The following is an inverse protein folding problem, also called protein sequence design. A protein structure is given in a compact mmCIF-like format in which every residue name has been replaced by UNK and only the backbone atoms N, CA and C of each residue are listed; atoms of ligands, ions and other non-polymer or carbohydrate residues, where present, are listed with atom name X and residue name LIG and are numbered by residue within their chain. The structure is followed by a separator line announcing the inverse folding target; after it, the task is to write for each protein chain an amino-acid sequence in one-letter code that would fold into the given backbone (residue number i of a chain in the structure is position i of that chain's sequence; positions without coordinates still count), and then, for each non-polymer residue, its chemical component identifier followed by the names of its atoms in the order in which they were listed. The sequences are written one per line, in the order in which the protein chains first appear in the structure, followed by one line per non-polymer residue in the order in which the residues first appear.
data_IF_506045895164
#
_entry.id   IF_506045895164
#
_cell.length_a   1.000
_cell.length_b   1.000
_cell.length_c   1.000
_cell.angle_alpha   90.00
_cell.angle_beta   90.00
_cell.angle_gamma   90.00
#
_symmetry.space_group_name_H-M   'P 1'
#
loop_
_entity.id
_entity.type
_entity.pdbx_description
1 polymer ?
#
# COMPACT_ATOMS: atom_id res chain seq x y z
N UNK A 1 25.79 -0.79 67.68
CA UNK A 1 24.74 0.78 68.05
C UNK A 1 24.69 0.96 66.24
N UNK A 2 25.03 0.98 65.12
CA UNK A 2 24.92 1.41 64.36
C UNK A 2 23.96 0.78 63.28
N UNK A 3 24.16 -0.93 63.42
CA UNK A 3 23.26 -1.61 62.91
C UNK A 3 21.85 -1.71 63.17
N UNK A 4 21.64 -1.02 64.64
CA UNK A 4 20.39 -1.23 65.23
C UNK A 4 20.09 0.65 64.89
N UNK A 5 20.70 1.72 64.68
CA UNK A 5 20.40 2.96 64.10
C UNK A 5 20.09 2.63 62.69
N UNK A 6 20.91 1.90 61.96
CA UNK A 6 19.95 1.52 60.84
C UNK A 6 18.29 0.99 60.50
N UNK A 7 18.54 -0.15 61.09
CA UNK A 7 17.16 -0.55 61.32
C UNK A 7 16.27 0.66 61.69
N UNK A 8 16.79 1.12 62.57
CA UNK A 8 15.60 2.53 63.20
C UNK A 8 15.46 3.50 62.19
N UNK A 9 16.56 3.99 61.08
CA UNK A 9 16.33 4.91 59.97
C UNK A 9 15.60 3.98 58.69
N UNK A 10 15.60 2.77 58.55
CA UNK A 10 14.82 1.68 57.79
C UNK A 10 13.70 1.62 58.31
N UNK A 11 12.72 1.89 59.37
CA UNK A 11 11.80 1.86 60.27
C UNK A 11 11.06 3.24 59.95
N UNK A 12 11.51 4.06 59.80
CA UNK A 12 10.70 5.84 59.59
C UNK A 12 10.98 6.28 58.40
N UNK A 13 10.83 5.00 57.48
CA UNK A 13 10.84 5.67 56.04
C UNK A 13 9.36 5.41 55.93
N UNK A 14 9.03 6.45 55.58
CA UNK A 14 7.46 7.53 55.48
C UNK A 14 6.90 7.27 53.68
N UNK A 15 5.97 6.32 53.27
CA UNK A 15 5.45 6.36 52.37
C UNK A 15 5.49 7.98 51.91
N UNK A 16 5.79 8.01 50.57
CA UNK A 16 4.99 9.01 49.42
C UNK A 16 3.93 8.93 48.51
N UNK A 17 2.76 9.58 48.26
CA UNK A 17 2.06 8.85 47.34
C UNK A 17 2.99 8.82 45.86
N UNK A 18 3.17 8.28 44.73
CA UNK A 18 3.72 7.54 43.67
C UNK A 18 5.08 6.63 43.94
N UNK A 19 5.63 6.32 45.15
CA UNK A 19 6.64 5.39 45.43
C UNK A 19 5.86 4.20 44.74
N UNK A 20 7.13 3.50 44.41
CA UNK A 20 6.48 2.21 43.81
C UNK A 20 7.30 1.31 45.25
N UNK A 21 6.38 -0.02 45.43
CA UNK A 21 6.52 -0.99 46.72
C UNK A 21 6.29 -2.23 45.91
N UNK A 22 7.23 -3.25 46.66
CA UNK A 22 7.41 -4.33 46.72
C UNK A 22 6.68 -4.65 47.87
N UNK A 23 5.50 -5.89 47.41
CA UNK A 23 4.84 -6.59 48.96
C UNK A 23 4.46 -8.03 48.73
N UNK A 24 4.23 -8.46 49.58
CA UNK A 24 4.23 -10.11 49.57
C UNK A 24 2.27 -10.17 49.47
N UNK A 25 1.61 -10.84 48.95
CA UNK A 25 0.03 -11.02 48.94
C UNK A 25 -0.49 -12.25 50.32
N UNK A 26 -0.59 -11.34 51.77
CA UNK A 26 -1.38 -11.58 52.58
C UNK A 26 -2.69 -12.53 52.96
N UNK A 27 -3.40 -11.89 51.85
CA UNK A 27 -4.95 -12.27 51.30
C UNK A 27 -5.41 -11.89 50.29
N UNK A 28 -6.43 -12.88 50.13
CA UNK A 28 -7.00 -12.22 49.14
C UNK A 28 -8.78 -12.61 49.23
N UNK A 29 -9.25 -10.86 49.25
CA UNK A 29 -10.04 -10.26 50.44
C UNK A 29 -11.46 -10.71 48.92
N UNK A 30 -13.02 -10.15 49.58
CA UNK A 30 -13.42 -9.93 48.17
C UNK A 30 -13.65 -8.61 47.16
N UNK A 31 -13.41 -7.55 47.47
CA UNK A 31 -13.13 -6.51 47.10
C UNK A 31 -11.68 -6.18 46.57
N UNK A 32 -10.59 -6.77 47.25
CA UNK A 32 -8.93 -6.35 47.50
C UNK A 32 -8.25 -7.28 47.79
N UNK A 33 -7.11 -6.84 47.57
CA UNK A 33 -5.93 -7.97 48.05
C UNK A 33 -5.34 -7.08 48.92
N UNK A 34 -5.05 -8.41 50.20
CA UNK A 34 -4.02 -7.34 51.20
C UNK A 34 -2.46 -7.86 50.86
N UNK A 35 -1.81 -6.91 51.12
CA UNK A 35 0.28 -6.83 50.50
C UNK A 35 0.56 -6.83 52.08
N UNK A 36 1.60 -7.63 52.85
CA UNK A 36 2.71 -7.28 53.14
C UNK A 36 3.76 -5.97 52.62
N UNK A 37 3.69 -4.98 53.36
CA UNK A 37 5.00 -4.44 52.78
C UNK A 37 6.24 -4.13 53.53
N UNK A 38 7.11 -4.94 52.60
CA UNK A 38 9.07 -5.59 53.07
C UNK A 38 9.56 -3.60 53.91
N UNK A 39 9.77 -3.98 55.35
CA UNK A 39 10.17 -3.01 56.17
C UNK A 39 9.27 -1.95 56.92
N UNK A 40 7.96 -2.43 56.15
CA UNK A 40 6.84 -1.25 57.34
C UNK A 40 6.06 -2.11 57.75
N UNK A 41 4.91 -1.61 59.13
CA UNK A 41 4.36 -2.07 60.20
C UNK A 41 2.97 -1.94 59.32
N UNK A 42 2.70 -1.44 58.29
CA UNK A 42 1.43 -1.05 57.57
C UNK A 42 1.09 -2.27 56.74
N UNK A 43 0.26 -2.69 56.87
CA UNK A 43 0.00 -3.66 55.59
C UNK A 43 -0.63 -2.78 54.01
N UNK A 44 -0.36 -2.92 53.09
CA UNK A 44 -0.74 -2.59 51.67
C UNK A 44 -1.90 -3.27 51.65
N UNK A 45 -3.12 -2.06 50.70
CA UNK A 45 -4.38 -2.46 50.17
C UNK A 45 -4.27 -2.25 48.62
N UNK A 46 -5.04 -3.26 47.95
CA UNK A 46 -4.55 -2.91 46.09
C UNK A 46 -5.98 -3.62 46.21
N UNK A 47 -7.11 -2.55 45.28
CA UNK A 47 -8.15 -2.53 45.49
C UNK A 47 -8.70 -3.44 44.15
N UNK A 48 -9.56 -4.34 43.74
CA UNK A 48 -9.56 -5.03 42.20
C UNK A 48 -9.41 -3.76 41.24
N UNK A 49 -10.44 -3.14 41.10
CA UNK A 49 -10.31 -1.91 40.04
C UNK A 49 -9.06 -1.30 39.73
N UNK A 50 -7.83 -1.63 41.08
CA UNK A 50 -6.30 -1.25 40.66
C UNK A 50 -5.44 -2.37 40.74
N UNK A 51 -5.79 -3.62 40.60
CA UNK A 51 -5.19 -4.60 40.27
C UNK A 51 -4.59 -4.96 39.09
N UNK A 52 -5.87 -4.93 37.97
CA UNK A 52 -5.53 -5.21 36.39
C UNK A 52 -7.32 -4.52 35.78
N UNK A 53 -6.95 -4.71 35.06
CA UNK A 53 -8.22 -4.43 33.64
C UNK A 53 -9.35 -5.02 34.27
N UNK A 54 -10.12 -4.28 34.06
CA UNK A 54 -12.28 -5.14 34.75
C UNK A 54 -11.68 -6.99 33.20
N UNK A 55 -11.51 -6.52 32.62
CA UNK A 55 -11.72 -7.39 31.17
C UNK A 55 -10.90 -8.90 31.64
N UNK A 56 -9.62 -8.75 32.50
CA UNK A 56 -8.68 -9.41 32.80
C UNK A 56 -8.69 -9.69 34.97
N UNK A 57 -9.36 -9.54 35.23
CA UNK A 57 -9.62 -9.56 36.63
C UNK A 57 -10.10 -10.98 36.96
N UNK A 58 -10.85 -11.57 36.75
CA UNK A 58 -11.08 -13.59 37.21
C UNK A 58 -9.94 -14.13 36.59
N UNK A 59 -9.39 -14.01 35.38
CA UNK A 59 -7.93 -14.69 35.34
C UNK A 59 -6.69 -14.20 36.29
N UNK A 60 -6.87 -13.26 36.35
CA UNK A 60 -5.95 -12.53 37.32
C UNK A 60 -5.74 -13.01 39.07
N UNK A 61 -6.90 -13.31 39.47
CA UNK A 61 -7.30 -13.65 40.51
C UNK A 61 -7.10 -15.38 40.80
N UNK A 62 -7.47 -16.00 39.40
CA UNK A 62 -7.10 -17.22 39.67
C UNK A 62 -5.64 -17.49 39.68
N UNK A 63 -4.63 -16.80 39.04
CA UNK A 63 -3.46 -16.63 39.13
C UNK A 63 -2.89 -16.65 40.16
N UNK A 64 -2.94 -15.71 40.63
CA UNK A 64 -2.58 -14.86 42.26
C UNK A 64 -2.69 -16.12 43.41
N UNK A 65 -1.69 -15.99 44.28
CA UNK A 65 -1.61 -16.91 45.27
C UNK A 65 -1.35 -16.41 46.30
N UNK A 66 -1.44 -16.52 48.26
CA UNK A 66 -0.97 -16.25 48.84
C UNK A 66 0.44 -16.23 49.00
N UNK A 67 1.53 -15.38 49.03
CA UNK A 67 3.05 -15.50 49.37
C UNK A 67 3.47 -14.97 48.14
N UNK A 68 2.96 -14.74 46.52
CA UNK A 68 3.58 -13.81 45.38
C UNK A 68 3.36 -12.89 46.06
N UNK A 69 4.77 -12.10 45.26
CA UNK A 69 5.29 -10.88 45.45
C UNK A 69 4.50 -9.85 44.35
N UNK A 70 4.02 -8.95 44.76
CA UNK A 70 3.30 -7.92 44.30
C UNK A 70 4.29 -6.71 44.13
N UNK A 71 4.76 -5.71 42.65
CA UNK A 71 4.89 -4.66 42.87
C UNK A 71 4.13 -3.80 42.40
N UNK A 72 3.72 -2.69 42.74
CA UNK A 72 2.59 -1.81 43.05
C UNK A 72 3.09 -0.35 43.61
N UNK A 73 2.35 0.72 43.26
CA UNK A 73 2.56 2.19 43.14
C UNK A 73 1.60 2.71 44.30
N UNK A 74 2.19 3.21 45.31
CA UNK A 74 1.09 4.18 45.98
C UNK A 74 0.43 4.96 45.75
N UNK A 75 -0.95 4.81 46.16
CA UNK A 75 -2.13 6.04 45.40
C UNK A 75 -3.04 6.22 46.80
N UNK A 76 -2.32 6.05 47.83
CA UNK A 76 -3.38 7.20 48.98
C UNK A 76 -1.99 6.39 50.02
N UNK A 77 -1.82 7.31 50.89
CA UNK A 77 -1.27 7.10 52.21
C UNK A 77 -2.00 6.21 53.25
N UNK A 78 -3.08 6.71 53.42
CA UNK A 78 -4.03 5.70 54.47
C UNK A 78 -5.56 5.59 53.83
N UNK A 79 -6.44 4.46 54.17
CA UNK A 79 -7.76 4.05 53.89
C UNK A 79 -8.33 4.12 55.19
N UNK A 80 -9.57 4.18 55.34
CA UNK A 80 -10.64 4.59 56.53
C UNK A 80 -10.34 3.33 57.68
N UNK A 81 -9.54 2.09 57.08
CA UNK A 81 -8.65 1.19 57.96
C UNK A 81 -7.29 1.17 58.36
N UNK A 82 -7.08 2.62 58.04
CA UNK A 82 -5.71 2.84 58.09
C UNK A 82 -4.04 2.31 56.91
N UNK A 83 -4.77 1.64 56.29
CA UNK A 83 -3.97 0.27 55.49
C UNK A 83 -3.61 1.40 54.47
N UNK A 84 -2.26 1.08 53.43
CA UNK A 84 -1.64 2.30 52.47
C UNK A 84 -2.50 1.30 51.28
N UNK A 85 -2.86 2.14 50.58
CA UNK A 85 -3.69 2.04 49.16
C UNK A 85 -2.81 2.03 47.97
N UNK A 86 -2.91 1.09 47.17
CA UNK A 86 -1.74 0.56 46.15
C UNK A 86 -2.42 0.51 44.76
N UNK A 87 -1.80 1.07 43.62
CA UNK A 87 -2.15 0.36 42.60
C UNK A 87 -1.29 -0.47 41.27
N UNK A 88 -1.54 -1.65 41.41
CA UNK A 88 -0.73 -1.91 39.91
C UNK A 88 -0.87 -1.77 39.02
N UNK A 89 -2.30 -1.31 38.48
CA UNK A 89 -2.46 -0.88 37.37
C UNK A 89 -1.56 0.72 36.82
N UNK A 90 -1.12 1.61 37.89
CA UNK A 90 -0.30 2.74 38.03
C UNK A 90 0.76 2.49 37.51
N UNK A 91 1.36 0.99 38.61
CA UNK A 91 2.76 0.72 38.38
C UNK A 91 2.90 0.07 36.65
N UNK A 92 2.09 -1.06 36.75
CA UNK A 92 1.89 -1.22 35.26
C UNK A 92 2.30 -0.19 33.81
N UNK A 93 0.98 0.60 33.89
CA UNK A 93 1.27 1.97 33.13
C UNK A 93 2.47 2.53 32.71
N UNK A 94 3.05 3.11 33.80
CA UNK A 94 4.46 3.70 33.94
C UNK A 94 5.47 2.81 32.77
N UNK A 95 5.18 1.07 33.17
CA UNK A 95 6.08 0.64 33.22
C UNK A 95 5.79 0.10 31.44
N UNK A 96 4.63 0.20 30.83
CA UNK A 96 4.40 0.48 29.81
C UNK A 96 4.77 1.91 28.95
N UNK A 97 4.54 2.86 29.62
CA UNK A 97 4.67 4.01 29.18
C UNK A 97 6.74 4.01 28.54
N UNK A 98 7.35 3.59 29.24
CA UNK A 98 8.83 3.26 29.13
C UNK A 98 9.16 2.78 28.37
N UNK A 99 8.26 1.15 28.16
CA UNK A 99 8.21 0.20 26.77
C UNK A 99 7.91 1.47 25.85
N UNK A 100 6.99 1.74 25.79
CA UNK A 100 6.40 2.57 24.48
C UNK A 100 7.43 3.61 24.00
N UNK A 101 8.01 4.36 24.93
CA UNK A 101 9.33 5.44 24.70
C UNK A 101 10.51 4.84 23.98
N UNK A 102 10.83 3.57 24.51
CA UNK A 102 11.79 2.55 23.82
C UNK A 102 11.42 1.89 22.37
N UNK A 103 10.40 1.49 22.24
CA UNK A 103 9.93 1.34 20.73
C UNK A 103 9.34 2.91 20.22
N UNK A 104 9.53 3.80 20.32
CA UNK A 104 9.51 5.19 19.96
C UNK A 104 10.44 5.41 19.56
N UNK A 105 11.36 5.66 20.23
CA UNK A 105 13.01 6.10 20.03
C UNK A 105 14.30 4.98 19.38
N UNK A 106 13.94 3.67 18.75
CA UNK A 106 14.18 2.57 18.03
C UNK A 106 12.91 2.81 16.96
N UNK A 107 12.36 2.88 16.75
CA UNK A 107 10.78 2.97 15.61
C UNK A 107 10.99 1.54 15.88
N UNK A 108 10.20 0.33 16.30
CA UNK A 108 9.90 -0.48 16.64
C UNK A 108 8.43 -0.69 16.27
N UNK A 109 7.95 -1.76 15.41
CA UNK A 109 6.78 -2.02 15.21
C UNK A 109 5.82 -2.58 16.05
N UNK A 110 4.78 -2.72 16.88
CA UNK A 110 4.20 -3.07 18.08
C UNK A 110 2.79 -3.61 17.44
N UNK A 111 1.93 -4.99 18.12
CA UNK A 111 0.77 -4.96 17.90
C UNK A 111 -0.21 -4.11 18.88
N UNK A 112 -1.10 -3.89 18.21
CA UNK A 112 -2.28 -2.96 19.39
C UNK A 112 -3.40 -3.71 19.16
N UNK A 113 -4.30 -3.65 20.09
CA UNK A 113 -5.82 -4.49 19.68
C UNK A 113 -6.29 -3.41 19.90
N UNK A 114 -7.34 -3.29 19.00
CA UNK A 114 -8.18 -2.13 18.56
C UNK A 114 -9.21 -2.32 19.18
N UNK A 115 -10.02 -1.64 20.30
CA UNK A 115 -11.39 -1.49 20.77
C UNK A 115 -12.49 -0.81 20.06
N UNK A 116 -12.57 0.20 19.47
CA UNK A 116 -13.59 0.93 19.10
C UNK A 116 -12.47 2.11 17.95
N UNK A 117 -14.08 2.30 17.32
CA UNK A 117 -13.51 2.79 15.77
C UNK A 117 -14.45 3.84 15.76
N UNK A 118 -13.78 5.29 15.69
CA UNK A 118 -14.44 6.42 15.82
C UNK A 118 -14.16 7.14 13.84
N UNK A 119 -15.17 8.49 13.44
CA UNK A 119 -14.64 8.97 12.40
C UNK A 119 -13.27 9.25 11.96
N UNK A 120 -12.66 10.03 12.92
CA UNK A 120 -11.46 10.31 13.34
C UNK A 120 -10.48 9.22 13.24
N UNK A 121 -10.68 7.72 13.02
CA UNK A 121 -9.17 6.86 13.53
C UNK A 121 -9.90 5.15 14.16
N UNK A 122 -9.01 4.60 14.18
CA UNK A 122 -9.18 3.92 15.55
C UNK A 122 -8.42 4.03 17.21
N UNK A 123 -8.86 3.53 17.94
CA UNK A 123 -8.59 3.32 19.42
C UNK A 123 -8.12 2.32 19.37
N UNK A 124 -7.07 2.00 20.27
CA UNK A 124 -6.50 0.76 20.44
C UNK A 124 -5.93 0.82 21.40
N UNK A 125 -5.47 -0.54 22.12
CA UNK A 125 -4.93 -0.31 23.60
C UNK A 125 -3.50 -1.17 23.18
N UNK A 126 -2.55 -0.74 24.37
CA UNK A 126 -1.15 -1.33 24.24
C UNK A 126 -0.79 -1.99 25.51
N UNK A 127 -1.13 -3.32 26.55
CA UNK A 127 -0.74 -3.24 27.49
C UNK A 127 -1.92 -2.58 28.61
N UNK A 128 -3.12 -2.24 28.38
CA UNK A 128 -3.86 -1.03 29.06
C UNK A 128 -3.67 0.67 28.44
N UNK A 129 -2.51 0.37 28.12
CA UNK A 129 -2.18 2.31 27.71
C UNK A 129 -3.25 2.41 26.39
N UNK A 130 -4.09 3.47 26.25
CA UNK A 130 -4.65 4.03 25.37
C UNK A 130 -3.76 4.37 23.89
N UNK A 131 -3.64 4.25 22.53
CA UNK A 131 -3.04 4.76 21.59
C UNK A 131 -4.33 4.98 20.91
N UNK A 132 -4.42 5.91 19.93
CA UNK A 132 -4.71 6.73 18.92
C UNK A 132 -3.93 6.32 17.66
N UNK A 133 -5.28 5.86 16.51
CA UNK A 133 -4.36 5.66 15.12
C UNK A 133 -5.60 6.68 14.67
N UNK A 134 -4.94 7.74 13.58
CA UNK A 134 -5.49 8.94 12.76
C UNK A 134 -5.85 7.64 11.44
N UNK A 135 -7.28 8.43 11.30
CA UNK A 135 -7.40 7.49 9.74
C UNK A 135 -6.83 7.72 8.18
N UNK A 136 -6.07 8.52 8.27
CA UNK A 136 -5.29 8.81 7.29
C UNK A 136 -3.68 7.65 7.83
N UNK A 137 -3.69 7.09 9.01
CA UNK A 137 -2.52 6.43 8.97
C UNK A 137 -3.00 5.01 9.37
N UNK A 138 -3.67 4.14 9.07
CA UNK A 138 -4.52 2.58 9.09
C UNK A 138 -4.11 2.32 7.70
N UNK A 139 -4.22 3.02 6.77
CA UNK A 139 -3.60 2.47 5.05
C UNK A 139 -3.38 3.43 3.74
N UNK A 140 -2.89 2.72 3.25
CA UNK A 140 -1.91 3.39 2.33
C UNK A 140 -2.56 4.37 1.39
N UNK A 141 -4.11 3.74 1.14
CA UNK A 141 -5.14 3.79 0.93
C UNK A 141 -6.54 3.92 1.23
N UNK A 142 -7.08 5.39 1.15
CA UNK A 142 -8.54 5.74 2.22
C UNK A 142 -9.47 4.44 1.98
N UNK A 143 -9.36 3.55 2.89
CA UNK A 143 -10.78 2.85 2.98
C UNK A 143 -11.88 3.46 3.90
N UNK A 144 -13.07 3.61 3.02
CA UNK A 144 -14.49 4.07 3.78
C UNK A 144 -14.74 3.38 4.38
N UNK A 145 -14.73 2.07 4.50
CA UNK A 145 -15.26 1.23 5.90
C UNK A 145 -14.18 0.00 6.96
N UNK A 146 -13.81 0.72 7.89
CA UNK A 146 -13.09 0.11 8.84
C UNK A 146 -13.77 -0.36 9.96
N UNK A 147 -15.15 -0.89 9.91
CA UNK A 147 -16.34 -1.65 10.92
C UNK A 147 -14.97 -2.97 11.39
N UNK A 148 -15.07 -3.07 10.09
CA UNK A 148 -14.24 -4.76 10.64
C UNK A 148 -12.95 -4.98 11.24
N UNK A 149 -12.35 -3.80 11.39
CA UNK A 149 -11.21 -3.40 12.32
C UNK A 149 -11.56 -3.75 13.51
N UNK A 150 -12.91 -3.47 13.82
CA UNK A 150 -12.85 -3.48 15.40
C UNK A 150 -13.01 -5.22 16.51
N UNK A 151 -11.90 -5.01 17.44
CA UNK A 151 -11.44 -6.39 18.01
C UNK A 151 -10.43 -7.01 17.42
N UNK A 152 -10.14 -7.13 16.06
CA UNK A 152 -8.31 -7.12 15.65
C UNK A 152 -7.49 -6.24 16.30
N UNK A 153 -6.41 -7.27 16.02
CA UNK A 153 -5.02 -6.83 16.45
C UNK A 153 -4.28 -6.24 15.11
N UNK A 154 -3.64 -4.99 15.54
CA UNK A 154 -3.38 -4.27 13.96
C UNK A 154 -1.44 -4.04 14.68
N UNK A 155 -1.19 -4.50 13.51
CA UNK A 155 0.91 -3.97 13.58
C UNK A 155 0.22 -2.79 13.45
N UNK A 156 1.37 -1.67 14.36
CA UNK A 156 1.55 -0.27 14.44
C UNK A 156 3.18 0.51 14.64
N UNK A 157 3.76 1.85 14.41
CA UNK A 157 4.87 2.25 14.56
C UNK A 157 4.70 3.60 15.75
N UNK A 158 4.63 4.16 16.43
CA UNK A 158 4.78 5.24 16.98
C UNK A 158 5.09 6.36 16.00
N UNK A 159 4.08 7.27 15.83
CA UNK A 159 4.90 8.59 14.93
C UNK A 159 4.72 9.56 16.02
N UNK A 160 3.69 10.21 17.37
CA UNK A 160 3.89 10.55 17.76
C UNK A 160 3.79 10.13 19.32
N UNK A 161 4.63 10.53 20.57
CA UNK A 161 4.57 10.19 21.79
C UNK A 161 5.11 11.13 22.59
N UNK A 162 4.22 11.45 24.59
CA UNK A 162 4.37 12.10 25.33
C UNK A 162 4.39 11.51 26.40
N UNK A 163 5.11 11.20 27.18
CA UNK A 163 5.08 10.94 28.56
C UNK A 163 4.10 11.65 29.37
N UNK A 164 4.62 12.84 29.10
CA UNK A 164 3.54 13.95 30.04
C UNK A 164 2.27 14.00 29.51
N UNK A 165 1.76 13.65 28.42
CA UNK A 165 0.67 13.26 27.82
C UNK A 165 0.04 12.22 27.12
N UNK A 166 -0.06 11.22 28.40
CA UNK A 166 -1.03 10.03 27.68
C UNK A 166 -1.67 9.70 26.90
N UNK A 167 -2.33 10.93 26.90
CA UNK A 167 -3.63 10.43 26.16
C UNK A 167 -3.42 10.89 24.92
N UNK A 168 -2.17 11.52 24.24
CA UNK A 168 -1.68 12.26 23.02
C UNK A 168 -0.73 11.12 21.99
N UNK A 169 -1.05 9.32 22.59
CA UNK A 169 0.02 9.28 21.89
C UNK A 169 -0.82 8.34 20.61
N UNK A 170 0.11 8.90 19.28
CA UNK A 170 -0.46 8.43 18.22
C UNK A 170 0.46 7.29 17.37
N UNK A 171 -0.07 6.61 16.64
CA UNK A 171 0.63 5.43 16.03
C UNK A 171 -0.04 5.32 14.63
N UNK A 172 0.88 4.89 13.90
CA UNK A 172 0.30 4.53 12.10
C UNK A 172 0.71 3.24 12.06
N UNK A 173 0.25 2.22 10.90
CA UNK A 173 0.47 1.10 10.35
C UNK A 173 0.62 2.02 8.90
N UNK A 174 0.47 3.09 8.29
CA UNK A 174 0.86 3.20 7.25
C UNK A 174 2.32 3.55 6.36
N UNK A 175 2.70 3.59 7.65
CA UNK A 175 4.77 3.91 8.07
C UNK A 175 5.14 2.66 7.55
N UNK A 176 4.79 1.35 8.25
CA UNK A 176 5.36 -0.03 8.09
C UNK A 176 4.86 -0.30 6.29
N UNK A 177 3.55 0.01 6.38
CA UNK A 177 3.89 -0.31 4.60
C UNK A 177 4.07 0.39 3.35
N UNK A 178 4.35 1.36 3.92
CA UNK A 178 5.17 2.54 3.03
C UNK A 178 6.58 1.96 2.87
N UNK A 179 6.97 2.00 4.46
CA UNK A 179 8.87 1.26 4.06
C UNK A 179 8.71 0.06 3.50
N UNK A 180 7.84 -1.50 3.51
CA UNK A 180 8.31 -2.17 3.26
C UNK A 180 7.63 -2.00 1.69
N UNK A 181 6.39 -1.02 0.98
CA UNK A 181 6.52 -1.03 -0.22
C UNK A 181 7.42 -0.53 -0.74
N UNK A 182 8.79 0.04 -0.30
CA UNK A 182 9.38 0.73 -0.42
C UNK A 182 10.76 0.03 -0.64
N UNK A 183 10.94 -1.11 -0.03
CA UNK A 183 12.03 -2.13 -0.34
C UNK A 183 11.56 -3.28 -1.13
N UNK A 184 10.05 -3.63 -1.46
CA UNK A 184 10.00 -3.74 -2.71
C UNK A 184 10.47 -2.86 -3.90
N UNK A 185 10.00 -1.94 -3.92
CA UNK A 185 10.72 -0.44 -5.31
C UNK A 185 11.52 -0.78 -5.52
N UNK A 186 12.24 -0.91 -4.28
CA UNK A 186 13.97 -0.46 -4.51
C UNK A 186 14.49 -2.06 -5.10
N UNK A 187 14.34 -3.44 -4.49
CA UNK A 187 14.46 -3.77 -5.36
C UNK A 187 13.93 -4.76 -6.37
N UNK A 188 12.87 -4.13 -7.27
CA UNK A 188 12.57 -4.34 -8.32
C UNK A 188 13.62 -2.87 -9.21
N UNK A 189 13.88 -2.01 -8.41
CA UNK A 189 14.83 -0.95 -9.43
C UNK A 189 15.79 -1.79 -9.88
N UNK A 190 16.76 -2.54 -8.48
CA UNK A 190 17.80 -3.16 -8.83
C UNK A 190 17.56 -3.87 -10.58
N UNK A 191 16.73 -4.65 -10.77
CA UNK A 191 16.64 -5.51 -11.96
C UNK A 191 16.22 -4.59 -12.95
N UNK A 192 15.52 -3.35 -13.01
CA UNK A 192 14.89 -2.88 -13.85
C UNK A 192 16.27 -1.89 -14.91
N UNK A 193 16.11 -2.98 -16.02
CA UNK A 193 17.46 -2.47 -17.21
C UNK A 193 16.59 -1.82 -18.58
N UNK A 194 17.03 -0.52 -18.97
CA UNK A 194 16.54 -0.26 -20.09
C UNK A 194 16.82 -1.22 -21.17
N UNK A 195 15.71 -1.32 -22.29
CA UNK A 195 16.23 -2.22 -23.39
C UNK A 195 15.67 -3.89 -23.12
N UNK A 196 15.56 -3.86 -21.69
CA UNK A 196 15.15 -5.63 -21.53
C UNK A 196 13.48 -5.80 -21.28
N UNK A 197 13.05 -7.06 -22.01
CA UNK A 197 11.90 -7.41 -22.27
C UNK A 197 11.20 -7.54 -20.65
N UNK A 198 10.34 -6.88 -19.87
CA UNK A 198 9.57 -7.47 -18.74
C UNK A 198 8.32 -7.88 -18.73
N UNK A 199 8.28 -8.72 -17.70
CA UNK A 199 6.33 -9.10 -17.94
C UNK A 199 5.85 -8.16 -16.94
N UNK A 200 4.81 -7.62 -17.36
CA UNK A 200 4.03 -6.15 -16.97
C UNK A 200 2.36 -6.34 -16.83
N UNK A 201 2.11 -5.96 -15.37
CA UNK A 201 0.12 -6.26 -15.10
C UNK A 201 -0.14 -5.10 -15.26
N UNK A 202 -1.22 -4.92 -16.33
CA UNK A 202 -1.80 -3.81 -16.44
C UNK A 202 -2.62 -3.09 -15.77
N UNK A 203 -3.08 -1.88 -14.62
CA UNK A 203 -3.43 -1.74 -13.77
C UNK A 203 -4.62 -1.14 -13.31
N UNK A 204 -4.23 0.20 -14.73
CA UNK A 204 -5.03 0.99 -14.87
C UNK A 204 -5.05 1.87 -16.66
N UNK A 205 -5.95 2.23 -16.80
CA UNK A 205 -5.66 2.92 -18.05
C UNK A 205 -6.08 4.91 -18.00
N UNK A 206 -5.50 5.95 -18.55
CA UNK A 206 -5.73 7.27 -18.84
C UNK A 206 -5.74 7.49 -20.13
N UNK A 207 -5.94 8.59 -20.56
CA UNK A 207 -6.26 9.50 -21.31
C UNK A 207 -5.16 9.44 -22.55
N UNK A 208 -3.89 9.08 -21.93
CA UNK A 208 -2.71 8.80 -22.72
C UNK A 208 -2.13 7.97 -23.07
N UNK A 209 -2.50 6.67 -22.36
CA UNK A 209 -1.86 5.66 -21.97
C UNK A 209 -2.29 4.20 -20.69
N UNK A 210 -1.85 3.59 -20.49
CA UNK A 210 -1.96 2.49 -19.28
C UNK A 210 -0.59 2.62 -18.81
N UNK A 211 -1.08 2.17 -17.25
CA UNK A 211 -0.32 2.04 -16.13
C UNK A 211 -0.15 0.34 -15.95
N UNK A 212 0.95 -0.10 -15.89
CA UNK A 212 1.31 -1.32 -15.99
C UNK A 212 2.27 -1.73 -14.62
N UNK A 213 2.22 -2.85 -13.86
CA UNK A 213 2.95 -2.57 -12.46
C UNK A 213 4.08 -3.44 -13.13
N UNK A 214 5.32 -3.30 -12.76
CA UNK A 214 6.45 -4.55 -12.89
C UNK A 214 7.16 -4.38 -11.37
N UNK A 215 6.60 -6.23 -11.10
CA UNK A 215 7.22 -6.29 -9.68
C UNK A 215 7.22 -5.24 -8.04
N UNK A 216 6.03 -3.95 -8.48
CA UNK A 216 5.30 -3.35 -7.77
C UNK A 216 5.93 -1.88 -8.11
N UNK A 217 6.27 -1.52 -9.25
CA UNK A 217 6.63 -0.45 -9.74
C UNK A 217 5.60 0.07 -10.94
N UNK A 218 5.28 0.81 -11.14
CA UNK A 218 4.83 1.86 -12.27
C UNK A 218 5.15 1.92 -13.14
N UNK A 219 4.95 1.34 -14.34
CA UNK A 219 5.52 1.80 -15.89
C UNK A 219 3.90 2.35 -16.50
N UNK A 220 4.43 3.46 -17.30
CA UNK A 220 3.62 4.11 -18.41
C UNK A 220 3.59 3.40 -19.83
N UNK A 221 2.42 2.65 -20.45
CA UNK A 221 3.08 2.60 -21.70
C UNK A 221 1.79 3.70 -22.04
N UNK A 222 2.69 4.42 -22.98
CA UNK A 222 2.17 5.78 -23.84
C UNK A 222 1.35 4.83 -25.17
N UNK A 223 0.41 5.44 -25.44
CA UNK A 223 -0.95 5.32 -26.69
C UNK A 223 0.09 4.82 -27.78
N UNK A 224 0.90 5.71 -28.32
CA UNK A 224 2.11 5.38 -28.93
C UNK A 224 2.70 4.48 -29.20
N UNK A 225 2.74 3.55 -27.74
CA UNK A 225 3.87 2.65 -27.49
C UNK A 225 3.07 1.09 -27.50
N UNK A 226 1.41 1.58 -27.96
CA UNK A 226 0.77 0.01 -27.63
C UNK A 226 1.07 -0.71 -29.48
N UNK A 227 1.02 -0.10 -29.77
CA UNK A 227 0.45 -0.75 -31.29
C UNK A 227 1.48 -0.07 -32.54
N UNK A 228 1.63 -0.49 -33.64
CA UNK A 228 2.06 0.20 -34.64
C UNK A 228 0.93 1.00 -35.12
N UNK A 229 -0.40 0.41 -35.12
CA UNK A 229 -1.57 1.11 -35.77
C UNK A 229 -2.10 2.39 -34.69
N UNK A 230 -2.86 3.29 -34.93
CA UNK A 230 -3.23 4.23 -34.43
C UNK A 230 -4.30 3.61 -33.34
N UNK A 231 -4.09 3.18 -32.06
CA UNK A 231 -4.73 3.72 -31.38
C UNK A 231 -5.63 4.77 -30.57
N UNK A 232 -7.06 4.72 -30.37
CA UNK A 232 -7.60 5.95 -29.98
C UNK A 232 -7.70 5.89 -28.65
N UNK A 233 -7.78 4.66 -27.76
CA UNK A 233 -7.80 4.59 -26.67
C UNK A 233 -7.33 2.84 -26.14
N UNK A 234 -6.31 2.91 -25.12
CA UNK A 234 -5.98 2.01 -24.34
C UNK A 234 -6.30 1.02 -24.12
N UNK A 235 -7.97 1.09 -23.88
CA UNK A 235 -8.71 -0.26 -23.52
C UNK A 235 -8.86 -1.07 -24.53
N UNK A 236 -9.25 -0.52 -25.71
CA UNK A 236 -9.83 -1.10 -27.09
C UNK A 236 -8.70 -1.92 -27.50
N UNK A 237 -7.56 -2.03 -26.64
CA UNK A 237 -6.10 -3.14 -26.85
C UNK A 237 -6.01 -3.95 -25.92
N UNK A 238 -6.22 -3.67 -24.84
CA UNK A 238 -5.65 -3.81 -23.48
C UNK A 238 -6.70 -4.23 -22.58
N UNK A 239 -6.54 -5.06 -21.57
CA UNK A 239 -7.93 -5.22 -20.31
C UNK A 239 -6.79 -5.26 -18.96
N UNK A 240 -7.28 -4.79 -18.51
CA UNK A 240 -7.07 -4.33 -17.06
C UNK A 240 -7.03 -5.58 -16.00
N UNK A 241 -5.90 -5.93 -15.50
CA UNK A 241 -5.22 -7.04 -15.03
C UNK A 241 -4.12 -8.43 -16.42
N UNK A 242 -4.56 -8.04 -17.54
CA UNK A 242 -3.90 -8.53 -18.32
C UNK A 242 -2.19 -8.56 -17.83
N UNK A 243 -1.29 -10.10 -17.91
CA UNK A 243 -0.34 -9.54 -17.66
C UNK A 243 0.37 -9.49 -19.40
N UNK A 244 1.34 -8.91 -19.62
CA UNK A 244 2.06 -8.43 -20.97
C UNK A 244 3.46 -8.26 -20.83
N UNK A 245 3.78 -8.78 -22.33
CA UNK A 245 5.20 -8.78 -22.18
C UNK A 245 5.63 -6.85 -22.95
N UNK A 246 6.90 -6.25 -22.56
CA UNK A 246 6.89 -4.86 -22.65
C UNK A 246 8.12 -4.98 -22.56
N UNK A 247 8.99 -4.00 -23.40
CA UNK A 247 10.11 -3.72 -23.31
C UNK A 247 10.50 -2.31 -22.72
N UNK A 248 11.74 -1.86 -21.95
CA UNK A 248 11.67 -1.26 -21.03
C UNK A 248 12.40 0.14 -22.01
N UNK A 249 11.88 1.06 -22.13
CA UNK A 249 12.20 2.61 -23.07
C UNK A 249 13.41 3.21 -22.04
N UNK A 250 12.67 3.78 -20.98
CA UNK A 250 13.28 4.39 -20.55
C UNK A 250 13.06 3.88 -19.18
N UNK A 251 14.25 4.47 -18.10
CA UNK A 251 13.97 4.18 -16.64
C UNK A 251 14.82 5.34 -15.84
N UNK A 252 13.58 6.10 -15.20
CA UNK A 252 14.06 7.50 -14.22
C UNK A 252 13.64 6.84 -12.65
N UNK A 253 14.71 6.85 -12.10
CA UNK A 253 14.56 6.16 -10.62
C UNK A 253 14.32 7.58 -9.77
N UNK A 254 14.69 8.54 -10.37
CA UNK A 254 14.84 10.02 -9.36
C UNK A 254 13.41 10.36 -9.49
N UNK A 255 12.45 10.14 -10.68
CA UNK A 255 11.53 10.33 -11.27
C UNK A 255 9.90 9.79 -11.11
N UNK A 256 10.64 8.38 -10.24
CA UNK A 256 10.14 7.31 -10.49
C UNK A 256 9.12 7.16 -11.39
N UNK A 257 9.72 6.87 -12.57
CA UNK A 257 8.97 6.63 -14.02
C UNK A 257 9.75 6.26 -15.17
N UNK A 258 8.98 4.61 -15.13
CA UNK A 258 8.91 4.11 -16.51
C UNK A 258 8.39 4.29 -17.65
N UNK A 259 9.08 4.21 -18.48
CA UNK A 259 8.74 4.00 -20.45
C UNK A 259 8.54 2.65 -20.68
N UNK A 260 7.94 2.07 -20.96
CA UNK A 260 7.16 0.99 -21.84
C UNK A 260 6.93 0.46 -22.91
N UNK A 261 7.35 0.10 -23.73
CA UNK A 261 6.87 -0.43 -25.40
C UNK A 261 6.50 -1.60 -25.19
N UNK A 262 5.11 -1.55 -25.95
CA UNK A 262 4.55 -3.33 -26.27
C UNK A 262 5.28 -3.34 -28.21
N UNK A 263 4.89 -1.91 -28.85
CA UNK A 263 5.56 -1.93 -29.98
C UNK A 263 6.84 -2.53 -30.65
N UNK A 264 7.85 -1.89 -29.46
CA UNK A 264 9.36 -2.41 -29.47
C UNK A 264 10.11 -3.63 -29.34
N UNK A 265 8.83 -4.68 -29.40
CA UNK A 265 8.62 -6.41 -29.46
C UNK A 265 8.73 -6.92 -30.46
N UNK A 266 7.76 -6.22 -31.47
CA UNK A 266 7.99 -6.50 -33.24
C UNK A 266 8.68 -5.24 -33.74
N UNK A 267 9.39 -6.15 -34.81
CA UNK A 267 10.27 -5.52 -35.76
C UNK A 267 9.26 -4.08 -36.41
N UNK A 268 10.03 -3.07 -36.68
CA UNK A 268 9.44 -2.16 -37.80
C UNK A 268 8.95 -2.85 -39.12
N UNK A 269 7.52 -2.77 -38.90
CA UNK A 269 6.42 -3.06 -40.54
C UNK A 269 7.41 -2.76 -41.67
N UNK A 270 8.09 -1.55 -41.30
CA UNK A 270 8.69 -0.98 -42.74
C UNK A 270 9.71 -1.34 -43.08
N UNK A 271 10.31 -2.59 -41.94
CA UNK A 271 11.79 -2.92 -42.44
C UNK A 271 12.44 -3.72 -44.09
N UNK A 272 11.08 -4.36 -43.80
CA UNK A 272 11.22 -5.09 -44.57
C UNK A 272 10.49 -5.53 -45.58
N UNK A 273 9.39 -4.00 -45.96
CA UNK A 273 8.00 -3.74 -46.92
C UNK A 273 8.08 -4.18 -48.36
N UNK A 274 9.19 -4.36 -49.16
CA UNK A 274 9.55 -3.93 -50.64
C UNK A 274 9.92 -5.77 -50.39
N UNK A 275 10.43 -7.08 -49.60
CA UNK A 275 10.38 -8.51 -49.69
C UNK A 275 8.74 -8.43 -49.37
N UNK A 276 7.90 -8.06 -48.72
CA UNK A 276 6.82 -8.84 -48.04
C UNK A 276 6.11 -8.13 -49.01
N UNK A 277 5.79 -6.69 -49.49
CA UNK A 277 4.68 -6.43 -51.01
C UNK A 277 5.24 -6.17 -51.85
N UNK A 278 5.50 -7.37 -52.57
CA UNK A 278 6.43 -6.91 -54.10
C UNK A 278 5.28 -6.53 -54.95
N UNK A 279 5.78 -4.78 -55.77
CA UNK A 279 4.90 -4.98 -56.78
C UNK A 279 4.04 -5.71 -58.00
N UNK A 280 3.24 -5.04 -58.54
CA UNK A 280 2.01 -6.18 -58.82
C UNK A 280 1.45 -7.44 -57.77
N UNK A 281 1.75 -7.74 -56.80
CA UNK A 281 1.25 -8.56 -55.67
C UNK A 281 -0.39 -7.96 -55.55
N UNK A 282 -1.30 -9.18 -55.49
CA UNK A 282 -2.84 -8.60 -54.74
C UNK A 282 -2.36 -8.78 -53.34
N UNK A 283 -3.29 -7.76 -52.37
CA UNK A 283 -3.32 -7.91 -51.14
C UNK A 283 -4.71 -7.38 -50.36
N UNK A 284 -4.96 -8.33 -49.52
CA UNK A 284 -6.34 -7.51 -48.73
C UNK A 284 -6.06 -6.54 -47.75
N UNK A 285 -6.62 -5.75 -47.60
CA UNK A 285 -6.55 -4.54 -46.84
C UNK A 285 -8.20 -3.87 -46.08
N UNK A 286 -7.85 -3.44 -44.80
CA UNK A 286 -9.06 -2.78 -44.53
C UNK A 286 -8.67 -1.24 -44.77
N UNK A 287 -10.09 -0.71 -44.89
CA UNK A 287 -10.03 0.57 -45.61
C UNK A 287 -10.12 1.31 -43.98
N UNK A 288 -8.95 2.57 -43.44
CA UNK A 288 -9.09 2.77 -42.26
C UNK A 288 -9.47 4.41 -42.55
N UNK A 289 -9.25 5.02 -43.33
CA UNK A 289 -9.73 6.44 -43.36
C UNK A 289 -9.84 6.84 -45.04
N UNK A 290 -10.76 7.50 -45.20
CA UNK A 290 -11.42 8.57 -46.72
C UNK A 290 -10.72 9.82 -46.66
N UNK A 291 -10.25 10.39 -47.80
CA UNK A 291 -9.93 11.41 -48.30
C UNK A 291 -10.63 11.96 -49.51
N UNK A 292 -10.75 13.51 -49.89
CA UNK A 292 -11.34 13.70 -51.03
C UNK A 292 -10.25 13.36 -52.54
N UNK A 293 -8.91 12.82 -52.56
CA UNK A 293 -8.13 11.94 -53.15
C UNK A 293 -8.20 10.42 -52.72
N UNK A 294 -8.56 10.05 -52.15
CA UNK A 294 -8.17 8.66 -52.08
C UNK A 294 -9.24 7.98 -50.65
N UNK A 295 -8.76 6.63 -50.56
CA UNK A 295 -8.90 5.93 -49.57
C UNK A 295 -7.33 5.39 -48.80
N UNK A 296 -7.27 5.18 -47.67
CA UNK A 296 -6.71 4.61 -47.23
C UNK A 296 -6.84 3.32 -46.63
N UNK A 297 -5.70 2.32 -46.93
CA UNK A 297 -6.63 0.68 -46.59
C UNK A 297 -4.75 0.01 -45.49
N UNK A 298 -5.51 -0.35 -44.45
CA UNK A 298 -4.19 -0.55 -43.84
C UNK A 298 -4.35 -1.97 -44.14
N UNK A 299 -2.72 -2.45 -44.29
CA UNK A 299 -2.40 -4.07 -45.26
C UNK A 299 -2.03 -4.82 -43.60
N UNK A 300 -0.85 -4.08 -42.74
CA UNK A 300 -1.15 -4.86 -41.61
C UNK A 300 -0.59 -3.79 -40.47
N UNK A 301 -0.78 -3.90 -39.49
CA UNK A 301 -0.50 -2.83 -38.25
C UNK A 301 0.81 -1.88 -38.69
N UNK A 302 0.38 -0.25 -39.43
CA UNK A 302 1.21 0.29 -39.02
C UNK A 302 1.55 0.73 -40.67
N UNK A 303 1.31 -0.43 -41.69
CA UNK A 303 1.66 0.41 -43.05
C UNK A 303 0.34 0.44 -43.67
N UNK A 304 -0.45 1.72 -43.99
CA UNK A 304 -1.49 1.86 -44.98
C UNK A 304 -0.80 2.06 -46.27
N UNK A 305 -1.17 1.56 -46.66
CA UNK A 305 -1.15 1.98 -48.54
C UNK A 305 -1.82 2.86 -49.20
N UNK A 306 -2.55 3.51 -50.28
CA UNK A 306 -2.80 4.73 -50.80
C UNK A 306 -3.43 4.29 -51.75
N UNK A 307 -5.28 4.16 -52.01
CA UNK A 307 -5.36 3.99 -53.18
C UNK A 307 -6.29 5.22 -53.39
N UNK A 308 -5.39 5.62 -54.88
CA UNK A 308 -6.28 6.66 -55.51
C UNK A 308 -7.70 6.61 -55.83
N UNK A 309 -8.23 7.96 -56.21
CA UNK A 309 -10.08 7.98 -56.54
C UNK A 309 -9.83 7.54 -57.56
N UNK A 310 -9.27 8.31 -58.70
CA UNK A 310 -8.81 7.14 -59.82
C UNK A 310 -8.83 5.33 -59.99
N UNK A 311 -8.22 4.95 -59.21
CA UNK A 311 -8.51 3.78 -58.75
C UNK A 311 -8.63 2.66 -57.96
N UNK A 312 -9.80 3.33 -57.73
CA UNK A 312 -10.92 2.61 -56.99
C UNK A 312 -11.59 1.70 -57.58
N UNK A 313 -12.14 2.36 -58.77
CA UNK A 313 -12.99 1.63 -60.01
C UNK A 313 -13.53 2.22 -61.20
N UNK A 314 -13.70 1.75 -62.21
CA UNK A 314 -13.39 1.40 -63.59
C UNK A 314 -14.44 2.93 -63.87
N UNK A 315 -15.68 2.88 -63.19
CA UNK A 315 -16.24 4.05 -63.09
C UNK A 315 -15.44 5.25 -62.56
N UNK A 316 -16.47 6.53 -63.25
CA UNK A 316 -15.84 8.09 -63.10
C UNK A 316 -16.60 8.14 -61.29
N UNK A 317 -15.94 8.59 -59.95
CA UNK A 317 -16.42 8.79 -58.83
C UNK A 317 -16.18 10.11 -58.32
N UNK A 318 -16.85 10.59 -57.62
CA UNK A 318 -16.54 12.48 -57.74
C UNK A 318 -16.01 12.23 -55.78
N UNK A 319 -16.35 11.04 -55.18
CA UNK A 319 -15.97 11.28 -54.10
C UNK A 319 -15.91 9.28 -53.76
N UNK A 320 -14.67 9.31 -53.34
CA UNK A 320 -14.62 7.84 -52.36
C UNK A 320 -15.44 7.54 -51.63
N UNK A 321 -15.93 8.23 -51.13
CA UNK A 321 -16.88 7.49 -50.14
C UNK A 321 -18.56 7.07 -50.56
N UNK A 322 -18.43 7.28 -51.71
CA UNK A 322 -19.47 6.74 -52.33
C UNK A 322 -19.22 5.62 -52.89
N UNK A 323 -18.37 4.73 -52.69
CA UNK A 323 -17.99 3.43 -53.21
C UNK A 323 -17.45 2.63 -51.82
N UNK A 324 -16.86 3.52 -51.12
CA UNK A 324 -16.15 2.69 -49.67
C UNK A 324 -16.20 3.42 -48.65
N UNK A 325 -16.45 2.18 -47.55
CA UNK A 325 -16.92 2.49 -46.43
C UNK A 325 -15.59 2.30 -45.62
N UNK A 326 -15.48 3.26 -44.28
CA UNK A 326 -14.34 2.95 -43.39
C UNK A 326 -14.66 1.61 -42.54
N UNK A 327 -13.82 0.36 -43.15
CA UNK A 327 -13.78 -0.42 -42.34
C UNK A 327 -14.24 -1.55 -43.08
N UNK A 328 -14.29 -1.23 -44.45
CA UNK A 328 -14.56 -2.61 -45.73
C UNK A 328 -13.49 -2.82 -45.65
N UNK A 329 -13.28 -4.48 -46.01
CA UNK A 329 -12.01 -5.35 -46.49
C UNK A 329 -11.78 -5.30 -47.97
N UNK A 330 -11.10 -4.80 -49.07
CA UNK A 330 -10.85 -4.66 -49.90
C UNK A 330 -9.03 -5.53 -50.25
N UNK A 331 -9.58 -5.97 -51.55
CA UNK A 331 -8.41 -6.51 -52.61
C UNK A 331 -8.30 -5.73 -53.61
N UNK A 332 -6.88 -5.18 -53.57
CA UNK A 332 -6.22 -4.91 -54.10
C UNK A 332 -4.64 -5.20 -54.59
N UNK A 333 -4.42 -4.39 -55.62
CA UNK A 333 -2.93 -4.63 -56.54
C UNK A 333 -1.48 -3.37 -56.13
N UNK A 334 -0.50 -3.69 -55.51
CA UNK A 334 0.33 -3.19 -55.44
C UNK A 334 0.81 -2.32 -56.12
N UNK A 335 0.87 -0.87 -57.28
CA UNK A 335 0.95 -0.65 -57.92
C UNK A 335 3.21 -0.05 -57.57
N UNK A 336 3.28 0.54 -56.46
CA UNK A 336 4.23 1.20 -55.98
C UNK A 336 4.98 0.61 -54.21
N UNK A 337 5.93 0.47 -54.27
CA UNK A 337 6.27 0.49 -52.88
C UNK A 337 7.43 1.44 -52.98
N UNK A 338 7.48 2.87 -51.71
CA UNK A 338 8.46 3.43 -51.23
C UNK A 338 8.65 3.26 -50.00
N UNK A 339 10.03 2.90 -49.33
CA UNK A 339 10.40 2.33 -48.08
C UNK A 339 10.55 3.81 -47.52
N UNK A 340 11.28 4.42 -48.34
CA UNK A 340 12.33 5.68 -47.66
C UNK A 340 10.96 6.63 -46.98
N UNK A 341 9.78 6.65 -47.94
CA UNK A 341 8.90 7.62 -47.52
C UNK A 341 7.51 7.26 -46.72
N UNK A 342 7.80 6.38 -46.56
CA UNK A 342 6.84 4.75 -45.99
C UNK A 342 5.29 5.30 -46.58
N UNK A 343 5.29 4.93 -47.71
CA UNK A 343 4.04 5.13 -49.24
C UNK A 343 3.87 3.99 -49.91
N UNK A 344 2.41 2.83 -50.05
CA UNK A 344 2.23 2.23 -51.04
C UNK A 344 1.31 2.84 -51.78
N UNK A 345 1.35 2.66 -53.16
CA UNK A 345 0.08 3.01 -53.85
C UNK A 345 -0.21 1.88 -54.07
N UNK A 346 -2.14 1.73 -54.39
CA UNK A 346 -2.69 0.59 -54.12
C UNK A 346 -3.18 0.75 -55.43
N UNK A 347 -4.33 -0.12 -55.97
CA UNK A 347 -5.21 0.11 -56.95
C UNK A 347 -6.52 -0.94 -56.79
N UNK A 348 -7.38 -0.86 -56.67
CA UNK A 348 -8.74 -1.74 -56.21
C UNK A 348 -8.96 -2.23 -57.83
N UNK A 349 -9.15 -1.45 -58.53
CA UNK A 349 -9.31 -1.48 -59.96
C UNK A 349 -8.83 -2.47 -60.17
N UNK A 350 -7.78 -2.82 -60.51
CA UNK A 350 -6.94 -3.20 -60.95
C UNK A 350 -6.86 -4.88 -60.85
N UNK A 351 -7.06 -4.93 -59.25
CA UNK A 351 -7.76 -6.52 -59.15
C UNK A 351 -8.99 -6.83 -58.98
N UNK A 352 -9.86 -6.31 -59.51
CA UNK A 352 -11.16 -7.27 -60.15
C UNK A 352 -10.94 -7.66 -61.00
#
# INVERSE_FOLDING_TARGET
MEDQLKLMEELDRRFRIGDEINGEVLSIGRDEVTVSLSGYKLDGVIPFKELTSEENLSSYLESIKVGDEITAKVIKLRNEDGNVVLSRLEYEKKATLNDLESKFNNKEAFIIRIKDVIEKGLIGYYKGVRIFVPSSQVDIRYAKDRSNLKGTELEVRLIDFSIENPSKIVASKRVILEEAKKVVEDAAWENIKVGEVVKAEVKRFTDFGAFADINGVDGLIHLSQISWSHVKNAESVLKKGDIIDVKIIEADREKNRISLSIKALTPEPWSNIEEKYPEGSAVLGKVVRISDFGAFVELEPGVDGLVHISKITNERINNPADVLSIGDEVKAIILSVDAENKKIALSIRDAE
#
